data_IF_639790206587
#
_entry.id   IF_639790206587
#
_cell.length_a   1.000
_cell.length_b   1.000
_cell.length_c   1.000
_cell.angle_alpha   90.00
_cell.angle_beta   90.00
_cell.angle_gamma   90.00
#
_symmetry.space_group_name_H-M   'P 1'
#
loop_
_entity.id
_entity.type
_entity.pdbx_description
1 polymer ?
#
# COMPACT_ATOMS: atom_id res chain seq x y z
N UNK A 1 15.76 -20.46 11.36
CA UNK A 1 14.32 -19.79 11.54
C UNK A 1 14.59 -18.30 10.07
N UNK A 2 14.67 -18.32 9.30
CA UNK A 2 14.67 -16.83 8.60
C UNK A 2 13.68 -16.27 8.72
N UNK A 3 13.63 -14.92 9.21
CA UNK A 3 12.40 -14.32 9.90
C UNK A 3 13.19 -13.10 8.62
N UNK A 4 12.63 -12.38 8.10
CA UNK A 4 13.06 -10.77 7.43
C UNK A 4 13.72 -9.82 7.88
N UNK A 5 14.62 -9.13 7.85
CA UNK A 5 14.91 -7.98 8.23
C UNK A 5 14.35 -6.37 7.89
N UNK A 6 13.62 -5.54 8.52
CA UNK A 6 13.05 -4.74 8.02
C UNK A 6 13.82 -3.72 8.78
N UNK A 7 14.92 -3.60 9.23
CA UNK A 7 15.91 -2.70 10.04
C UNK A 7 15.68 -1.56 9.06
N UNK A 8 15.78 -1.55 7.75
CA UNK A 8 16.09 -0.62 6.61
C UNK A 8 15.31 -0.44 6.03
N UNK A 9 13.81 -0.99 6.56
CA UNK A 9 12.55 -0.89 5.26
C UNK A 9 12.52 0.25 5.09
N UNK A 10 11.73 0.80 3.57
CA UNK A 10 10.87 1.87 3.61
C UNK A 10 9.68 2.40 3.86
N UNK A 11 9.13 3.64 3.98
CA UNK A 11 7.28 3.78 3.74
C UNK A 11 6.81 3.41 2.58
N UNK A 12 5.89 2.55 2.96
CA UNK A 12 5.36 2.13 1.39
C UNK A 12 3.34 2.45 1.64
N UNK A 13 3.44 3.49 0.77
CA UNK A 13 1.95 3.70 0.67
C UNK A 13 1.27 2.69 -0.19
N UNK A 14 0.14 2.28 0.31
CA UNK A 14 -0.71 0.96 -0.10
C UNK A 14 -1.65 1.99 -1.14
N UNK A 15 -2.13 1.35 -2.32
CA UNK A 15 -3.00 1.56 -2.86
C UNK A 15 -3.70 0.29 -3.64
N UNK A 16 -5.29 0.48 -4.44
CA UNK A 16 -5.39 -0.24 -5.26
C UNK A 16 -6.72 0.60 -6.33
N UNK A 17 -7.38 -0.28 -7.10
CA UNK A 17 -8.10 0.62 -7.76
C UNK A 17 -9.22 1.32 -7.52
N UNK A 18 -9.84 1.03 -6.14
CA UNK A 18 -11.06 1.39 -5.31
C UNK A 18 -10.77 1.09 -3.68
N UNK A 19 -11.63 1.91 -3.05
CA UNK A 19 -11.64 1.47 -1.59
C UNK A 19 -12.43 -0.29 -1.39
N UNK A 20 -13.23 -0.24 -2.86
CA UNK A 20 -14.01 -1.89 -2.51
C UNK A 20 -13.00 -2.77 -2.71
N UNK A 21 -11.70 -2.53 -3.00
CA UNK A 21 -10.53 -3.06 -3.48
C UNK A 21 -9.89 -3.74 -2.44
N UNK A 22 -10.60 -5.41 -1.98
CA UNK A 22 -9.60 -6.54 -0.61
C UNK A 22 -8.23 -6.37 -1.04
N UNK A 23 -7.87 -6.00 -1.72
CA UNK A 23 -6.03 -6.57 -2.39
C UNK A 23 -5.38 -5.76 -1.18
N UNK A 24 -5.70 -4.35 -1.41
CA UNK A 24 -4.36 -3.62 -0.44
C UNK A 24 -4.73 -4.18 1.19
N UNK A 25 -6.18 -4.27 1.75
CA UNK A 25 -5.91 -4.61 3.09
C UNK A 25 -5.54 -6.03 3.55
N UNK A 26 -5.39 -7.28 2.42
CA UNK A 26 -5.19 -8.39 2.54
C UNK A 26 -3.11 -8.38 2.82
N UNK A 27 -2.79 -7.45 1.95
CA UNK A 27 -1.45 -7.02 1.74
C UNK A 27 -0.73 -6.44 3.12
N UNK A 28 -1.67 -5.60 3.30
CA UNK A 28 -1.47 -5.02 4.44
C UNK A 28 -1.06 -5.79 6.01
N UNK A 29 -1.61 -6.65 5.75
CA UNK A 29 -2.24 -8.16 7.08
C UNK A 29 -0.86 -8.87 6.72
N UNK A 30 -0.86 -9.04 5.54
CA UNK A 30 0.63 -9.91 5.17
C UNK A 30 1.98 -9.22 5.81
N UNK A 31 2.08 -8.13 5.15
CA UNK A 31 3.18 -7.21 5.94
C UNK A 31 3.40 -7.48 6.75
N UNK A 32 2.33 -6.83 8.37
CA UNK A 32 2.49 -7.07 9.28
C UNK A 32 2.93 -8.09 10.02
N UNK A 33 2.24 -9.20 9.73
CA UNK A 33 2.50 -10.75 10.02
C UNK A 33 3.80 -11.23 9.47
N UNK A 34 4.32 -10.62 8.62
CA UNK A 34 5.80 -11.17 8.35
C UNK A 34 6.93 -9.91 8.78
N UNK A 35 6.21 -9.09 9.94
CA UNK A 35 7.12 -8.08 10.69
C UNK A 35 7.49 -6.54 10.25
N UNK A 36 6.91 -6.64 9.02
CA UNK A 36 7.25 -4.71 8.65
C UNK A 36 6.49 -4.17 9.88
N UNK A 37 7.38 -3.16 9.65
CA UNK A 37 7.10 -1.76 10.83
C UNK A 37 5.78 -1.28 10.16
N UNK A 38 4.62 -1.43 11.59
CA UNK A 38 3.26 -0.56 11.17
C UNK A 38 3.22 0.77 10.74
N UNK A 39 4.39 2.06 11.58
CA UNK A 39 4.43 2.82 11.41
C UNK A 39 4.89 3.34 9.79
N UNK A 40 5.63 2.54 9.43
CA UNK A 40 5.62 2.52 7.53
C UNK A 40 5.03 2.43 6.78
N UNK A 41 3.69 1.63 7.20
CA UNK A 41 2.81 1.05 6.38
C UNK A 41 1.44 2.36 6.18
N UNK A 42 1.22 2.92 5.34
CA UNK A 42 0.31 3.83 5.11
C UNK A 42 -0.75 3.68 4.15
N UNK A 43 -1.85 3.54 4.00
CA UNK A 43 -3.28 3.22 3.18
C UNK A 43 -3.96 4.11 2.87
N UNK A 44 -3.72 4.66 1.14
CA UNK A 44 -4.20 5.29 0.14
C UNK A 44 -5.38 4.43 0.01
N UNK A 45 -6.88 4.73 1.11
CA UNK A 45 -8.38 3.78 0.44
C UNK A 45 -8.99 4.22 -0.57
N UNK A 46 -8.96 5.49 -0.92
CA UNK A 46 -9.65 5.33 -2.14
C UNK A 46 -9.19 5.51 -3.01
N UNK A 47 -7.88 4.31 -3.77
CA UNK A 47 -7.24 4.29 -4.74
C UNK A 47 -7.55 4.62 -5.81
N UNK A 48 -7.13 4.11 -6.76
CA UNK A 48 -6.82 5.45 -7.94
C UNK A 48 -8.60 5.61 -8.73
N UNK A 49 -9.87 5.30 -8.22
CA UNK A 49 -10.79 5.78 -8.50
C UNK A 49 -10.70 7.13 -7.97
N UNK A 50 -10.59 7.20 -6.36
CA UNK A 50 -10.87 8.62 -5.76
C UNK A 50 -8.94 9.19 -6.18
N UNK A 51 -8.50 9.02 -6.71
CA UNK A 51 -7.22 9.93 -7.08
C UNK A 51 -7.84 10.66 -8.74
N UNK A 52 -8.32 9.60 -9.26
CA UNK A 52 -8.85 10.66 -10.99
C UNK A 52 -10.07 11.33 -10.45
N UNK A 53 -10.94 10.86 -9.48
CA UNK A 53 -12.32 12.13 -9.14
C UNK A 53 -11.77 13.27 -8.62
N UNK A 54 -10.27 13.39 -8.29
CA UNK A 54 -9.61 14.54 -7.27
C UNK A 54 -9.17 15.07 -8.00
N UNK A 55 -9.13 15.16 -9.74
CA UNK A 55 -8.10 15.64 -10.50
C UNK A 55 -6.50 15.18 -10.60
N UNK A 56 -6.27 14.68 -9.34
CA UNK A 56 -4.81 14.47 -9.76
C UNK A 56 -4.60 13.48 -10.74
N UNK A 57 -3.00 14.38 -10.78
CA UNK A 57 -1.79 14.10 -11.80
C UNK A 57 -1.64 12.21 -12.31
N UNK A 58 -1.64 12.11 -13.04
CA UNK A 58 -1.65 10.32 -13.28
C UNK A 58 -0.42 10.26 -14.65
N UNK A 59 0.41 9.21 -14.90
CA UNK A 59 1.48 8.89 -15.78
C UNK A 59 0.85 7.48 -16.66
N UNK A 60 1.06 8.00 -17.56
CA UNK A 60 1.15 6.84 -18.56
C UNK A 60 2.42 6.34 -18.80
N UNK A 61 2.18 4.46 -18.54
CA UNK A 61 3.39 3.76 -18.99
C UNK A 61 3.86 3.83 -20.32
N UNK A 62 5.34 4.06 -20.22
CA UNK A 62 5.97 4.14 -21.61
C UNK A 62 5.63 2.87 -22.52
#
# INVERSE_FOLDING_TARGET
DGKWDFSKAKTLVMFCNGMWCGQSPRNIHSLLKLGYPAEKLKWYRGGMQTWNVLGLSTVKPK
#
